data_IF_993127617026
#
_entry.id   IF_993127617026
#
_cell.length_a   1.000
_cell.length_b   1.000
_cell.length_c   1.000
_cell.angle_alpha   90.00
_cell.angle_beta   90.00
_cell.angle_gamma   90.00
#
_symmetry.space_group_name_H-M   'P 1'
#
loop_
_entity.id
_entity.type
_entity.pdbx_description
1 polymer ?
#
# COMPACT_ATOMS: atom_id res chain seq x y z
N UNK A 1 7.25 -47.88 -27.30
CA UNK A 1 7.39 -47.21 -25.92
C UNK A 1 8.80 -46.32 -25.80
N UNK A 2 9.96 -46.98 -26.25
CA UNK A 2 11.05 -45.93 -26.76
C UNK A 2 10.96 -44.44 -26.74
N UNK A 3 10.00 -43.70 -28.02
CA UNK A 3 10.12 -42.55 -28.40
C UNK A 3 9.36 -41.77 -27.66
N UNK A 4 8.68 -41.95 -26.36
CA UNK A 4 8.38 -41.34 -25.41
C UNK A 4 9.00 -41.26 -24.37
N UNK A 5 9.76 -41.95 -24.02
CA UNK A 5 10.99 -41.64 -22.87
C UNK A 5 12.13 -40.66 -23.67
N UNK A 6 12.57 -41.08 -25.10
CA UNK A 6 13.32 -40.24 -25.62
C UNK A 6 13.40 -38.78 -25.34
N UNK A 7 12.03 -38.15 -25.83
CA UNK A 7 11.51 -36.87 -25.58
C UNK A 7 11.23 -36.06 -24.04
N UNK A 8 10.76 -37.14 -23.33
CA UNK A 8 10.92 -36.87 -21.72
C UNK A 8 12.26 -36.63 -21.21
N UNK A 9 13.67 -37.66 -21.58
CA UNK A 9 14.71 -36.93 -21.50
C UNK A 9 15.70 -35.36 -21.67
N UNK A 10 14.61 -35.05 -23.01
CA UNK A 10 15.07 -33.72 -23.84
C UNK A 10 14.27 -32.85 -22.78
N UNK A 11 13.16 -32.73 -22.74
CA UNK A 11 12.28 -31.82 -22.15
C UNK A 11 12.04 -31.46 -21.26
N UNK A 12 12.53 -32.15 -19.95
CA UNK A 12 12.84 -32.05 -18.80
C UNK A 12 13.70 -31.29 -18.53
N UNK A 13 15.35 -31.17 -19.11
CA UNK A 13 16.34 -30.39 -18.83
C UNK A 13 15.75 -29.34 -19.37
N UNK A 14 15.53 -28.98 -20.38
CA UNK A 14 15.09 -27.53 -21.16
C UNK A 14 14.09 -26.93 -19.92
N UNK A 15 13.46 -27.57 -19.43
CA UNK A 15 12.04 -27.20 -18.39
C UNK A 15 12.99 -26.36 -17.41
N UNK A 16 13.86 -26.73 -16.62
CA UNK A 16 14.74 -26.97 -15.86
C UNK A 16 15.41 -25.60 -16.08
N UNK A 17 16.12 -25.61 -16.95
CA UNK A 17 16.88 -24.38 -17.67
C UNK A 17 15.85 -23.29 -17.88
N UNK A 18 14.64 -23.61 -18.11
CA UNK A 18 13.78 -22.27 -18.46
C UNK A 18 13.11 -21.67 -17.26
N UNK A 19 12.72 -22.25 -16.02
CA UNK A 19 12.74 -22.15 -14.45
C UNK A 19 13.87 -21.52 -14.29
N UNK A 20 15.06 -21.55 -13.94
CA UNK A 20 16.17 -21.36 -13.64
C UNK A 20 16.67 -19.60 -14.50
N UNK A 21 16.31 -19.88 -15.62
CA UNK A 21 16.62 -18.25 -15.70
C UNK A 21 15.04 -17.83 -15.24
N UNK A 22 14.16 -18.01 -15.63
CA UNK A 22 12.73 -16.86 -15.03
C UNK A 22 13.02 -17.09 -13.44
N UNK A 23 13.63 -17.81 -12.66
CA UNK A 23 14.08 -17.74 -11.09
C UNK A 23 15.50 -16.73 -10.75
N UNK A 24 16.16 -16.68 -11.62
CA UNK A 24 17.51 -15.83 -11.76
C UNK A 24 16.53 -14.43 -12.43
N UNK A 25 16.35 -14.34 -13.12
CA UNK A 25 15.42 -12.81 -13.59
C UNK A 25 14.69 -11.91 -12.35
N UNK A 26 13.89 -12.71 -11.78
CA UNK A 26 12.97 -12.48 -10.48
C UNK A 26 14.08 -12.21 -9.23
N UNK A 27 15.26 -12.83 -9.32
CA UNK A 27 16.38 -12.83 -8.28
C UNK A 27 17.03 -11.32 -8.52
N UNK A 28 17.73 -11.14 -9.70
CA UNK A 28 18.21 -9.89 -10.21
C UNK A 28 17.01 -8.82 -10.41
N UNK A 29 16.18 -9.26 -10.33
CA UNK A 29 15.35 -7.93 -10.84
C UNK A 29 14.80 -7.24 -9.05
N UNK A 30 14.92 -8.27 -8.06
CA UNK A 30 13.94 -8.00 -6.75
C UNK A 30 15.20 -7.45 -5.76
N UNK A 31 16.62 -7.84 -6.45
CA UNK A 31 17.67 -7.33 -5.66
C UNK A 31 18.06 -5.56 -6.21
N UNK A 32 17.95 -5.57 -7.28
CA UNK A 32 18.09 -4.40 -8.25
C UNK A 32 16.56 -3.32 -7.40
N UNK A 33 15.75 -3.56 -6.83
CA UNK A 33 14.42 -2.98 -5.64
C UNK A 33 15.11 -2.62 -4.44
N UNK A 34 15.76 -3.66 -3.99
CA UNK A 34 16.22 -3.56 -2.67
C UNK A 34 17.50 -2.80 -2.30
N UNK A 35 18.27 -2.42 -3.77
CA UNK A 35 19.36 -1.54 -3.65
C UNK A 35 19.05 -0.11 -4.16
N UNK A 36 17.66 0.27 -5.07
CA UNK A 36 17.10 1.42 -5.16
C UNK A 36 16.57 1.85 -3.88
N UNK A 37 15.55 0.75 -3.16
CA UNK A 37 15.25 1.46 -1.92
C UNK A 37 15.94 1.68 -1.02
N UNK A 38 17.39 0.96 -1.03
CA UNK A 38 18.30 1.54 0.23
C UNK A 38 19.07 2.47 -0.20
N UNK A 39 19.23 2.91 -1.70
CA UNK A 39 19.85 4.21 -1.94
C UNK A 39 19.01 5.06 -1.97
N UNK A 40 17.83 5.43 -1.93
CA UNK A 40 16.93 6.52 -1.94
C UNK A 40 16.94 7.27 -1.01
N UNK A 41 16.72 8.53 -1.74
CA UNK A 41 16.83 9.77 -1.17
C UNK A 41 15.60 10.69 -0.98
N UNK A 42 14.61 9.87 -1.58
CA UNK A 42 13.30 10.39 -1.67
C UNK A 42 12.45 10.75 -0.35
N UNK A 43 12.11 11.87 -0.17
CA UNK A 43 11.64 12.48 0.62
C UNK A 43 10.39 13.42 0.15
N UNK A 44 9.63 13.85 1.04
CA UNK A 44 8.70 15.15 1.05
C UNK A 44 9.27 16.40 1.20
N UNK A 45 9.17 17.95 0.53
CA UNK A 45 10.08 18.96 1.38
C UNK A 45 9.14 19.65 2.65
N UNK A 46 10.13 20.52 3.15
CA UNK A 46 9.62 21.15 4.44
C UNK A 46 8.48 21.17 4.27
N UNK A 47 8.02 22.33 3.30
CA UNK A 47 6.81 22.77 2.79
C UNK A 47 5.22 21.45 2.80
N UNK A 48 5.90 20.57 2.29
CA UNK A 48 4.78 19.48 2.25
C UNK A 48 4.14 18.64 3.27
N UNK A 49 5.90 18.56 4.21
CA UNK A 49 5.60 18.02 5.46
C UNK A 49 4.73 18.89 6.15
N UNK A 50 4.83 20.04 6.08
CA UNK A 50 4.22 21.12 7.24
C UNK A 50 2.72 21.05 6.76
N UNK A 51 2.23 20.65 5.70
CA UNK A 51 0.52 20.61 4.89
C UNK A 51 0.03 19.00 5.33
N UNK A 52 0.43 18.33 6.10
CA UNK A 52 0.23 16.52 6.63
C UNK A 52 -0.42 16.81 7.91
N UNK A 53 -1.59 16.59 8.44
CA UNK A 53 -2.15 16.45 9.37
C UNK A 53 -2.44 14.97 10.01
N UNK A 54 -2.65 13.94 11.23
CA UNK A 54 -3.11 12.80 11.59
C UNK A 54 -4.85 12.96 10.84
N UNK A 55 -4.68 11.91 10.77
CA UNK A 55 -6.00 11.04 9.91
C UNK A 55 -5.87 11.55 8.26
N UNK A 56 -4.62 12.35 7.85
CA UNK A 56 -4.77 12.09 6.36
C UNK A 56 -4.37 10.42 5.92
N UNK A 57 -4.67 10.01 4.57
CA UNK A 57 -4.22 9.07 4.48
C UNK A 57 -3.01 9.10 3.11
N UNK A 58 -2.25 8.24 3.57
CA UNK A 58 -0.93 8.37 2.51
C UNK A 58 -1.03 7.20 1.70
N UNK A 59 -0.73 7.36 0.86
CA UNK A 59 -0.42 6.60 -0.31
C UNK A 59 1.00 6.62 -0.87
N UNK A 60 1.65 4.63 -1.84
CA UNK A 60 2.87 5.22 -2.10
C UNK A 60 2.59 3.88 -3.35
N UNK A 61 3.82 3.52 -4.41
CA UNK A 61 3.97 2.65 -4.83
C UNK A 61 5.62 2.12 -4.12
N UNK A 62 5.21 0.90 -3.28
CA UNK A 62 6.57 0.71 -3.02
C UNK A 62 7.14 -0.68 -3.50
N UNK A 63 8.79 -0.74 -3.62
CA UNK A 63 9.60 -0.89 -4.45
C UNK A 63 9.43 -2.67 -3.82
N UNK A 64 9.35 -3.43 -5.11
CA UNK A 64 9.32 -5.07 -5.38
C UNK A 64 8.35 -5.19 -6.46
N UNK A 65 8.72 -6.80 -6.86
CA UNK A 65 7.65 -7.23 -7.90
C UNK A 65 6.50 -7.61 -7.59
N UNK A 66 6.18 -7.37 -6.71
CA UNK A 66 4.50 -7.16 -6.02
C UNK A 66 3.96 -6.00 -5.87
N UNK A 67 4.50 -5.03 -5.53
CA UNK A 67 4.10 -3.81 -5.55
C UNK A 67 3.57 -3.26 -7.10
N UNK A 68 5.00 -3.81 -8.05
CA UNK A 68 4.33 -3.44 -9.58
C UNK A 68 3.50 -4.42 -9.94
N UNK A 69 3.21 -5.88 -9.55
CA UNK A 69 1.83 -6.26 -9.79
C UNK A 69 0.66 -5.80 -9.18
N UNK A 70 0.38 -5.25 -8.04
CA UNK A 70 -0.18 -4.42 -7.22
C UNK A 70 -0.72 -3.60 -8.25
N UNK A 71 0.37 -2.60 -8.88
CA UNK A 71 0.18 -1.37 -9.66
C UNK A 71 -0.50 -1.73 -11.52
N UNK A 72 0.22 -2.76 -12.03
CA UNK A 72 -0.59 -3.25 -13.24
C UNK A 72 -2.04 -3.70 -12.94
N UNK A 73 -2.14 -4.48 -12.08
CA UNK A 73 -3.05 -4.98 -11.96
C UNK A 73 -4.67 -4.38 -11.24
N UNK A 74 -4.48 -3.28 -10.39
CA UNK A 74 -5.47 -2.49 -9.54
C UNK A 74 -6.11 -1.66 -10.84
N UNK A 75 -5.61 -1.55 -11.71
CA UNK A 75 -5.83 -0.34 -12.85
C UNK A 75 -6.14 1.16 -12.33
N UNK A 76 -5.63 1.07 -11.18
CA UNK A 76 -6.00 2.55 -10.74
C UNK A 76 -5.51 3.63 -11.77
N UNK A 77 -6.09 5.07 -11.47
CA UNK A 77 -5.70 6.32 -11.71
C UNK A 77 -4.21 6.50 -11.45
N UNK A 78 -3.71 6.06 -10.79
CA UNK A 78 -2.64 6.54 -10.41
C UNK A 78 -1.53 4.88 -9.75
N UNK A 79 -0.01 4.97 -9.91
CA UNK A 79 0.39 3.79 -9.60
C UNK A 79 0.99 3.97 -8.33
N UNK A 80 -0.41 3.72 -7.44
CA UNK A 80 0.29 3.14 -6.18
C UNK A 80 0.09 1.52 -5.73
N UNK A 81 0.75 1.58 -4.54
CA UNK A 81 0.45 -0.26 -4.00
C UNK A 81 0.10 -0.02 -2.78
N UNK A 82 -0.06 0.44 -2.18
CA UNK A 82 -0.30 0.38 -0.88
C UNK A 82 -0.87 1.44 0.07
N UNK A 83 -1.04 1.95 1.03
CA UNK A 83 -1.34 3.15 1.74
C UNK A 83 -1.32 2.61 3.46
N UNK A 84 -1.88 3.94 4.24
CA UNK A 84 -2.00 3.76 5.31
C UNK A 84 -2.33 5.30 6.35
N UNK A 85 -2.22 5.34 7.21
CA UNK A 85 -2.44 6.79 8.08
C UNK A 85 -1.94 7.42 8.73
N UNK A 86 -1.95 8.69 8.51
CA UNK A 86 -0.77 9.81 8.63
C UNK A 86 -1.09 9.74 10.69
N UNK A 87 0.14 9.83 11.37
CA UNK A 87 -0.31 10.09 13.10
C UNK A 87 1.10 10.64 13.41
N UNK A 88 0.35 11.35 15.16
CA UNK A 88 1.36 11.38 15.38
C UNK A 88 2.11 10.60 16.37
N UNK A 89 3.38 10.68 16.37
CA UNK A 89 4.11 9.08 17.48
C UNK A 89 3.92 9.70 18.70
N UNK A 90 4.75 9.13 19.93
CA UNK A 90 4.61 9.70 21.15
C UNK A 90 4.99 10.77 21.17
N UNK A 91 6.78 11.13 20.57
CA UNK A 91 7.53 12.28 20.74
C UNK A 91 6.78 13.64 19.46
N UNK A 92 5.56 13.04 19.40
CA UNK A 92 4.86 14.42 18.24
C UNK A 92 5.53 14.47 16.95
N UNK A 93 6.26 13.51 16.55
CA UNK A 93 6.58 13.73 15.20
C UNK A 93 5.45 12.72 14.45
N UNK A 94 5.76 13.00 13.44
CA UNK A 94 4.81 12.45 11.69
C UNK A 94 5.00 11.18 11.64
N UNK A 95 4.52 10.19 11.07
CA UNK A 95 4.86 8.44 11.33
C UNK A 95 3.53 8.73 10.31
N UNK A 96 3.46 7.22 10.36
CA UNK A 96 2.41 6.35 9.31
C UNK A 96 2.18 4.87 9.65
N UNK A 97 1.07 4.66 10.26
CA UNK A 97 0.40 3.42 10.70
C UNK A 97 -0.16 2.90 9.32
N UNK A 98 0.30 1.33 9.14
CA UNK A 98 -0.24 0.34 8.27
C UNK A 98 0.53 -0.34 8.22
N UNK A 99 -0.16 -1.55 7.31
CA UNK A 99 -0.10 -2.82 7.67
C UNK A 99 0.49 -3.71 6.14
N UNK A 100 1.74 -4.60 6.66
CA UNK A 100 2.41 -5.15 5.73
C UNK A 100 2.72 -6.52 6.04
N UNK A 101 2.47 -7.21 4.96
CA UNK A 101 2.49 -9.09 5.13
C UNK A 101 4.32 -8.95 4.74
N UNK A 102 4.30 -10.41 5.86
CA UNK A 102 5.43 -11.32 6.11
C UNK A 102 6.69 -11.48 4.71
N UNK A 103 5.41 -11.60 3.70
CA UNK A 103 6.16 -12.12 2.24
C UNK A 103 6.96 -11.04 1.52
N UNK A 104 6.58 -9.76 1.82
CA UNK A 104 7.40 -8.40 1.59
C UNK A 104 8.47 -7.99 2.95
N UNK A 105 8.01 -7.85 3.91
CA UNK A 105 8.75 -7.40 4.87
C UNK A 105 8.69 -8.61 5.71
N UNK A 106 10.42 -8.36 6.63
CA UNK A 106 10.29 -9.62 7.96
C UNK A 106 9.36 -9.42 9.06
N UNK A 107 8.42 -8.48 8.91
CA UNK A 107 7.18 -8.18 9.65
C UNK A 107 6.19 -8.24 8.90
N UNK A 108 5.17 -8.92 10.12
CA UNK A 108 3.69 -9.01 9.39
C UNK A 108 2.98 -8.46 10.53
N UNK A 109 1.63 -7.82 9.72
CA UNK A 109 0.83 -6.95 10.25
C UNK A 109 0.46 -5.38 10.86
N UNK A 110 0.38 -5.05 11.51
CA UNK A 110 0.19 -3.43 11.84
C UNK A 110 1.78 -2.85 11.73
N UNK A 111 2.07 -1.85 11.62
CA UNK A 111 3.45 -1.13 11.65
C UNK A 111 2.95 0.34 12.02
N UNK A 112 4.32 1.10 12.70
CA UNK A 112 3.94 2.47 12.98
C UNK A 112 5.71 2.75 12.27
N UNK A 113 5.33 3.34 11.19
CA UNK A 113 6.73 3.73 10.60
C UNK A 113 7.08 5.46 10.50
N UNK A 114 8.23 5.87 10.87
CA UNK A 114 8.33 7.45 11.13
C UNK A 114 8.32 7.98 9.24
N UNK A 115 7.45 9.00 9.00
CA UNK A 115 7.28 9.21 7.76
C UNK A 115 8.27 9.03 7.05
N UNK A 116 9.46 9.79 7.57
CA UNK A 116 11.00 9.93 6.21
C UNK A 116 10.90 8.52 5.77
N UNK A 117 10.81 7.45 6.76
CA UNK A 117 11.03 6.37 6.39
C UNK A 117 10.26 5.63 5.50
N UNK A 118 8.45 5.51 5.75
CA UNK A 118 7.71 5.17 4.85
C UNK A 118 7.70 5.64 2.80
N UNK A 119 8.33 7.33 3.34
CA UNK A 119 8.60 8.12 2.14
C UNK A 119 10.11 7.18 1.39
N UNK A 120 10.84 6.99 2.51
CA UNK A 120 12.63 6.14 1.37
C UNK A 120 11.66 5.33 1.08
N UNK A 121 11.10 4.41 1.62
CA UNK A 121 10.80 2.77 1.21
C UNK A 121 9.65 3.42 -0.48
N UNK A 122 9.37 4.33 -0.36
CA UNK A 122 8.56 4.43 -2.26
C UNK A 122 9.26 5.08 -3.24
N UNK A 123 8.57 4.70 -3.88
CA UNK A 123 9.77 4.50 -5.52
C UNK A 123 9.60 6.15 -5.89
N UNK A 124 10.38 6.78 -6.60
CA UNK A 124 10.19 8.18 -6.83
C UNK A 124 9.48 8.45 -7.43
N UNK A 125 8.74 9.92 -6.78
CA UNK A 125 7.68 10.64 -7.41
C UNK A 125 6.13 9.74 -7.42
N UNK A 126 6.25 8.36 -6.69
CA UNK A 126 4.75 7.95 -6.20
C UNK A 126 4.53 8.00 -4.75
N UNK A 127 4.37 9.47 -4.24
CA UNK A 127 3.30 9.41 -2.98
C UNK A 127 2.39 10.45 -3.58
N UNK A 128 1.25 10.26 -3.02
CA UNK A 128 -0.09 10.81 -2.69
C UNK A 128 -0.11 10.98 -1.31
N UNK A 129 -0.84 11.67 -0.90
CA UNK A 129 -1.46 12.31 0.43
C UNK A 129 -3.01 12.73 0.04
N UNK A 130 -4.08 12.09 0.66
CA UNK A 130 -5.69 13.34 0.52
C UNK A 130 -5.83 13.03 1.74
N UNK A 131 -6.59 13.86 1.60
CA UNK A 131 -7.66 14.61 3.16
C UNK A 131 -9.27 14.27 2.93
N UNK A 132 -9.66 13.51 4.00
CA UNK A 132 -11.31 13.65 4.22
C UNK A 132 -11.94 14.97 4.14
N UNK A 133 -12.77 15.34 3.46
CA UNK A 133 -13.28 16.89 3.50
C UNK A 133 -13.99 17.24 4.47
N UNK A 134 -14.40 16.51 6.04
CA UNK A 134 -15.07 16.06 6.58
C UNK A 134 -14.26 16.38 7.84
N UNK A 135 -12.94 16.55 7.88
CA UNK A 135 -11.86 16.44 8.64
C UNK A 135 -11.75 17.26 9.08
N UNK A 136 -12.52 17.69 10.05
CA UNK A 136 -12.00 18.39 11.57
C UNK A 136 -10.69 17.68 12.80
N UNK A 137 -10.67 18.84 13.73
CA UNK A 137 -9.62 18.32 14.81
C UNK A 137 -10.18 17.33 15.30
N UNK A 138 -11.18 17.21 15.85
CA UNK A 138 -11.94 16.37 16.77
C UNK A 138 -12.06 14.77 15.89
N UNK A 139 -12.49 14.87 14.90
CA UNK A 139 -12.01 13.61 13.32
C UNK A 139 -10.76 12.98 13.45
N UNK A 140 -10.51 14.20 13.18
CA UNK A 140 -8.76 13.65 12.77
C UNK A 140 -8.12 13.06 13.98
N UNK A 141 -8.03 13.15 15.76
CA UNK A 141 -7.68 12.62 16.66
C UNK A 141 -8.31 11.70 16.56
N UNK A 142 -9.90 11.12 16.38
CA UNK A 142 -10.28 9.88 16.50
C UNK A 142 -9.69 9.32 15.95
N UNK A 143 -9.64 9.65 14.63
CA UNK A 143 -9.13 8.59 14.22
C UNK A 143 -7.53 8.14 14.02
N UNK A 144 -6.61 8.41 13.94
CA UNK A 144 -5.19 8.45 14.76
C UNK A 144 -5.26 7.52 16.09
N UNK A 145 -6.10 7.94 17.21
CA UNK A 145 -6.23 6.98 17.85
C UNK A 145 -6.83 5.68 17.99
N UNK A 146 -7.71 5.35 17.08
CA UNK A 146 -8.38 4.32 16.64
C UNK A 146 -7.25 3.61 15.48
N UNK A 147 -6.71 4.31 14.52
CA UNK A 147 -5.23 3.44 14.19
C UNK A 147 -4.19 2.75 14.99
N UNK A 148 -4.13 3.88 15.96
CA UNK A 148 -3.06 3.31 17.12
C UNK A 148 -3.55 2.14 18.12
N UNK A 149 -5.05 2.16 18.18
CA UNK A 149 -5.65 1.06 18.96
C UNK A 149 -5.65 -0.09 18.04
N UNK A 150 -6.16 -0.44 16.71
CA UNK A 150 -5.78 -1.32 15.73
C UNK A 150 -3.92 -1.85 15.87
N UNK A 151 -2.68 -1.15 16.15
CA UNK A 151 -1.69 -0.80 16.20
C UNK A 151 -1.13 -2.19 17.10
N UNK A 152 -2.12 -1.41 18.39
CA UNK A 152 -1.92 -1.88 19.55
C UNK A 152 -2.14 -3.18 19.61
N UNK A 153 -3.07 -4.12 18.71
CA UNK A 153 -3.63 -5.38 19.06
C UNK A 153 -2.94 -5.87 17.55
N UNK A 154 -2.12 -5.59 17.42
CA UNK A 154 -1.03 -5.98 16.12
C UNK A 154 -1.69 -7.18 15.27
N UNK A 155 -3.01 -6.67 14.65
CA UNK A 155 -3.34 -7.18 13.91
C UNK A 155 -2.69 -7.64 12.71
N UNK A 156 -2.75 -8.69 12.36
CA UNK A 156 -1.56 -9.76 11.24
C UNK A 156 -2.56 -8.78 9.98
N UNK A 157 -1.80 -9.14 8.85
CA UNK A 157 -1.62 -8.92 6.91
C UNK A 157 -2.67 -9.80 6.92
N UNK A 158 -3.58 -9.09 6.34
CA UNK A 158 -4.64 -10.41 5.85
C UNK A 158 -4.18 -10.91 4.01
N UNK A 159 -3.14 -12.30 3.72
CA UNK A 159 -2.74 -12.71 2.76
C UNK A 159 -4.24 -13.06 1.55
N UNK A 160 -5.19 -13.58 2.12
CA UNK A 160 -6.50 -13.49 1.49
C UNK A 160 -6.92 -12.60 0.97
N UNK A 161 -7.18 -11.19 1.21
CA UNK A 161 -7.57 -10.19 0.47
C UNK A 161 -9.52 -10.45 0.85
N UNK A 162 -9.73 -11.07 2.21
CA UNK A 162 -10.52 -11.23 2.83
C UNK A 162 -11.41 -10.15 3.41
N UNK A 163 -12.51 -9.09 2.64
CA UNK A 163 -12.75 -7.97 3.11
C UNK A 163 -14.02 -8.24 4.84
N UNK A 164 -14.32 -9.68 4.82
CA UNK A 164 -15.10 -9.39 5.62
C UNK A 164 -14.54 -10.43 6.76
N UNK A 165 -13.51 -10.62 6.77
CA UNK A 165 -12.68 -11.70 7.91
C UNK A 165 -11.80 -9.93 8.91
N UNK A 166 -12.62 -9.82 9.74
CA UNK A 166 -12.26 -8.75 10.83
C UNK A 166 -11.07 -9.35 11.59
N UNK A 167 -10.50 -10.02 11.74
CA UNK A 167 -9.58 -10.33 12.26
C UNK A 167 -7.96 -10.21 11.88
N UNK A 168 -7.93 -10.08 10.41
CA UNK A 168 -6.69 -9.36 9.50
C UNK A 168 -7.03 -8.37 8.54
N UNK A 169 -6.12 -7.56 8.43
CA UNK A 169 -6.24 -6.86 7.64
C UNK A 169 -5.06 -6.65 6.38
N UNK A 170 -5.37 -6.08 5.04
CA UNK A 170 -4.50 -5.33 4.18
C UNK A 170 -5.26 -4.24 4.21
N UNK A 171 -3.71 -3.36 3.57
CA UNK A 171 -3.71 -2.10 3.32
C UNK A 171 -4.90 -1.15 3.45
N UNK A 172 -5.98 -1.43 2.60
CA UNK A 172 -6.73 -0.80 2.01
C UNK A 172 -8.32 -0.67 3.00
N UNK A 173 -8.21 -1.99 3.61
CA UNK A 173 -9.34 -2.70 4.48
C UNK A 173 -9.22 -2.18 6.03
N UNK A 174 -7.83 -2.03 6.01
CA UNK A 174 -7.32 -1.01 7.38
C UNK A 174 -7.86 -0.10 7.49
N UNK A 175 -7.36 0.60 6.81
CA UNK A 175 -7.79 2.18 6.30
C UNK A 175 -9.34 2.56 6.38
N UNK A 176 -9.80 1.79 5.45
CA UNK A 176 -11.45 1.87 5.18
C UNK A 176 -12.18 1.68 6.66
N UNK A 177 -11.54 0.79 7.46
CA UNK A 177 -12.43 -0.12 9.22
C UNK A 177 -12.25 0.99 9.92
N UNK A 178 -10.88 1.78 9.86
CA UNK A 178 -10.77 2.97 10.65
C UNK A 178 -11.43 4.07 10.34
N UNK A 179 -11.99 4.47 9.43
CA UNK A 179 -13.08 5.89 8.86
C UNK A 179 -14.29 5.28 8.88
N UNK A 180 -14.84 4.34 8.89
CA UNK A 180 -16.05 3.58 8.62
C UNK A 180 -16.40 3.71 10.50
N UNK A 181 -15.50 2.83 11.26
CA UNK A 181 -15.82 2.98 12.84
C UNK A 181 -15.92 4.26 13.35
N UNK A 182 -15.09 5.14 13.17
CA UNK A 182 -15.24 6.77 13.53
C UNK A 182 -15.95 7.59 13.02
N UNK A 183 -16.27 7.52 11.73
CA UNK A 183 -17.18 8.28 10.85
C UNK A 183 -18.01 7.78 11.11
N UNK A 184 -18.64 6.39 10.60
CA UNK A 184 -19.64 5.93 10.55
C UNK A 184 -19.96 6.33 8.64
N UNK A 185 -18.95 6.51 8.05
CA UNK A 185 -18.99 6.61 6.45
C UNK A 185 -18.58 5.46 6.28
N UNK A 186 -19.51 4.40 5.47
CA UNK A 186 -18.60 3.67 4.30
C UNK A 186 -18.10 4.24 3.22
N UNK A 187 -16.80 4.16 3.33
CA UNK A 187 -16.42 4.93 2.44
C UNK A 187 -16.02 4.09 0.91
N UNK A 188 -16.19 2.48 1.08
CA UNK A 188 -16.54 2.25 -0.25
C UNK A 188 -17.85 2.43 -0.92
N UNK A 189 -18.86 2.68 -0.29
CA UNK A 189 -20.40 3.16 -0.61
C UNK A 189 -20.28 4.34 -1.57
N UNK A 190 -19.93 4.63 -2.33
CA UNK A 190 -20.01 6.11 -3.44
C UNK A 190 -20.98 6.57 -3.41
N UNK A 191 -22.26 6.09 -3.76
CA UNK A 191 -23.54 6.23 -4.29
C UNK A 191 -24.46 5.13 -3.51
N UNK A 192 -25.46 5.65 -3.57
CA UNK A 192 -26.81 3.82 -2.91
C UNK A 192 -26.85 3.39 -4.10
N UNK A 193 -25.97 3.02 -5.01
CA UNK A 193 -26.42 1.96 -5.65
C UNK A 193 -24.58 1.30 -6.52
N UNK A 194 -23.55 2.37 -6.42
CA UNK A 194 -22.30 2.51 -6.42
C UNK A 194 -21.25 1.87 -5.42
N UNK A 195 -20.60 0.56 -5.56
CA UNK A 195 -19.56 0.34 -3.98
C UNK A 195 -18.26 0.43 -5.23
N UNK A 196 -17.33 0.77 -4.56
CA UNK A 196 -15.86 0.48 -4.99
C UNK A 196 -15.54 -1.03 -4.48
N UNK A 197 -14.50 -2.19 -4.85
CA UNK A 197 -14.06 -2.82 -4.76
C UNK A 197 -13.23 -2.47 -3.27
N UNK A 198 -13.00 -3.34 -2.34
CA UNK A 198 -12.37 -3.22 -0.79
C UNK A 198 -11.06 -3.24 -0.91
N UNK A 199 -10.40 -3.86 -2.25
CA UNK A 199 -8.71 -3.29 -2.38
C UNK A 199 -8.19 -2.21 -3.29
N UNK A 200 -9.64 -1.41 -4.01
CA UNK A 200 -9.57 -0.10 -4.57
C UNK A 200 -9.16 0.88 -3.52
N UNK A 201 -7.75 1.52 -4.19
CA UNK A 201 -7.25 2.91 -3.46
C UNK A 201 -8.93 4.16 -3.99
N UNK A 202 -9.71 3.54 -5.05
CA UNK A 202 -10.29 5.15 -5.78
C UNK A 202 -11.06 5.33 -4.55
N UNK A 203 -11.50 4.48 -3.44
CA UNK A 203 -12.38 4.68 -2.61
C UNK A 203 -11.80 6.15 -1.86
N UNK A 204 -10.41 6.39 -1.45
CA UNK A 204 -10.07 7.52 -0.75
C UNK A 204 -9.67 8.21 -1.19
N UNK A 205 -9.53 8.49 -2.58
CA UNK A 205 -9.20 9.47 -3.72
C UNK A 205 -10.46 10.32 -4.34
N UNK A 206 -11.78 9.64 -3.95
CA UNK A 206 -13.05 10.53 -5.09
C UNK A 206 -13.30 11.53 -4.33
N UNK A 207 -13.24 12.51 -5.56
CA UNK A 207 -13.13 13.76 -5.24
C UNK A 207 -14.40 14.89 -4.79
N UNK A 208 -15.62 13.99 -4.74
CA UNK A 208 -16.52 13.76 -4.16
C UNK A 208 -16.50 13.75 -2.14
N UNK A 209 -15.05 13.58 -1.83
CA UNK A 209 -14.76 13.05 -0.15
C UNK A 209 -13.43 13.37 -0.09
N UNK A 210 -12.69 13.26 -0.83
CA UNK A 210 -11.52 13.61 -0.24
C UNK A 210 -10.94 14.54 -1.16
N UNK A 211 -9.88 15.51 -0.96
CA UNK A 211 -8.75 16.68 -1.59
C UNK A 211 -7.40 15.82 -1.97
N UNK A 212 -6.74 15.77 -2.72
CA UNK A 212 -5.57 15.50 -2.49
C UNK A 212 -4.57 16.76 -2.16
N UNK A 213 -4.13 16.22 -1.39
CA UNK A 213 -3.18 17.59 -0.78
C UNK A 213 -1.56 17.51 -1.29
N UNK A 214 -1.08 16.30 -1.24
CA UNK A 214 0.49 15.97 -2.03
C UNK A 214 0.15 15.15 -3.32
N UNK A 215 0.14 15.56 -4.70
CA UNK A 215 0.71 14.30 -5.85
C UNK A 215 1.91 15.18 -6.42
N UNK A 216 2.43 13.54 -5.69
CA UNK A 216 4.30 13.27 -6.68
C UNK A 216 3.98 12.31 -7.85
N UNK A 217 2.61 11.50 -8.00
CA UNK A 217 2.25 11.00 -9.20
C UNK A 217 2.04 11.51 -10.33
N UNK A 218 3.10 11.76 -11.71
CA UNK A 218 2.71 12.09 -12.71
C UNK A 218 1.33 11.62 -13.16
N UNK A 219 0.15 12.18 -13.71
CA UNK A 219 -0.66 11.25 -14.05
C UNK A 219 -0.08 10.58 -15.19
N UNK A 220 -0.25 9.16 -15.42
CA UNK A 220 0.06 8.11 -16.53
C UNK A 220 -0.90 8.28 -17.34
N UNK A 221 -0.85 9.06 -18.75
CA UNK A 221 -1.99 8.31 -19.54
C UNK A 221 -2.32 7.42 -19.80
N UNK A 222 -3.74 6.76 -19.49
CA UNK A 222 -3.98 5.70 -19.71
C UNK A 222 -4.02 5.29 -21.04
N UNK A 223 -2.97 4.29 -21.22
CA UNK A 223 -2.95 3.43 -22.45
C UNK A 223 -3.87 2.67 -23.14
#
# INVERSE_FOLDING_TARGET
MESKYRKRRIILPIIGLILMIITTFFFVKQQRYRKAERESTYQLTEGETQLLQEGDIIFRHGYGIISDAIVKYAKEDYPISHCGIVVLDSLGELAVIHTVSNTLANIDGMQLDKLNKFIKESQVNSVIVSRYHSLDSTLSTRIAEHAKYYLSRQIPFDNNFDCEDSTKFFCTEFVWRVFNEVSEVDLYKLTSSQRVDCMSFAAFLHPARFSIIINHCESQPIE
#
